data_IF_605157026373
#
_entry.id   IF_605157026373
#
_cell.length_a   1.000
_cell.length_b   1.000
_cell.length_c   1.000
_cell.angle_alpha   90.00
_cell.angle_beta   90.00
_cell.angle_gamma   90.00
#
_symmetry.space_group_name_H-M   'P 1'
#
loop_
_entity.id
_entity.type
_entity.pdbx_description
1 polymer ?
#
# COMPACT_ATOMS: atom_id res chain seq x y z
N UNK A 1 49.64 17.61 -36.26
CA UNK A 1 50.49 17.43 -35.60
C UNK A 1 50.21 17.12 -33.98
N UNK A 2 50.57 16.36 -33.09
CA UNK A 2 50.75 16.02 -31.67
C UNK A 2 49.55 16.69 -31.11
N UNK A 3 49.53 16.62 -29.69
CA UNK A 3 49.71 15.29 -28.81
C UNK A 3 48.13 14.91 -28.29
N UNK A 4 48.18 14.01 -27.24
CA UNK A 4 47.35 13.01 -26.91
C UNK A 4 47.25 13.73 -25.28
N UNK A 5 46.53 13.37 -24.55
CA UNK A 5 46.78 13.15 -22.82
C UNK A 5 45.58 12.36 -22.33
N UNK A 6 45.98 10.74 -21.75
CA UNK A 6 44.96 9.80 -21.82
C UNK A 6 44.51 10.11 -19.85
N UNK A 7 43.16 9.82 -19.65
CA UNK A 7 43.37 9.70 -18.17
C UNK A 7 41.97 9.07 -17.75
N UNK A 8 42.44 7.76 -17.39
CA UNK A 8 41.87 6.53 -16.84
C UNK A 8 41.63 6.86 -16.15
N UNK A 9 39.85 7.06 -15.31
CA UNK A 9 40.09 7.38 -14.10
C UNK A 9 38.90 5.64 -13.98
N UNK A 10 39.61 4.95 -12.94
CA UNK A 10 38.99 3.37 -12.37
C UNK A 10 37.15 3.77 -11.73
N UNK A 11 36.04 3.87 -12.35
CA UNK A 11 34.54 3.63 -11.67
C UNK A 11 34.66 2.50 -10.76
N UNK A 12 34.80 2.82 -9.58
CA UNK A 12 34.44 1.90 -8.24
C UNK A 12 33.40 1.91 -8.42
N UNK A 13 33.03 0.16 -9.31
CA UNK A 13 31.44 -0.20 -9.09
C UNK A 13 31.13 -0.66 -7.84
N UNK A 14 30.56 0.06 -6.61
CA UNK A 14 30.32 0.26 -5.35
C UNK A 14 28.86 -1.01 -5.69
N UNK A 15 29.38 -2.69 -5.46
CA UNK A 15 28.37 -3.58 -5.20
C UNK A 15 26.84 -2.84 -4.25
N UNK A 16 25.81 -3.29 -4.87
CA UNK A 16 24.89 -2.48 -4.18
C UNK A 16 24.73 -3.62 -2.37
N UNK A 17 24.28 -3.16 -1.56
CA UNK A 17 23.86 -3.76 -0.37
C UNK A 17 22.40 -4.19 -0.56
N UNK A 18 21.99 -5.53 -1.52
CA UNK A 18 20.70 -6.14 -1.51
C UNK A 18 20.57 -6.47 -0.26
N UNK A 19 20.04 -5.72 0.68
CA UNK A 19 18.91 -5.74 1.54
C UNK A 19 17.76 -6.84 1.44
N UNK A 20 17.92 -7.55 1.71
CA UNK A 20 16.11 -9.03 1.43
C UNK A 20 15.41 -7.57 2.65
N UNK A 21 14.29 -6.70 2.02
CA UNK A 21 13.77 -6.69 2.87
C UNK A 21 12.71 -7.43 2.92
N UNK A 22 12.47 -8.07 4.35
CA UNK A 22 11.59 -8.68 4.67
C UNK A 22 9.92 -7.70 4.80
N UNK A 23 9.34 -7.86 4.07
CA UNK A 23 7.94 -7.43 4.29
C UNK A 23 7.20 -8.46 5.70
N UNK A 24 7.70 -7.80 6.83
CA UNK A 24 6.90 -8.21 7.72
C UNK A 24 5.43 -7.46 7.78
N UNK A 25 4.61 -8.08 6.80
CA UNK A 25 3.19 -7.55 6.36
C UNK A 25 2.70 -8.58 8.01
N UNK A 26 2.63 -7.93 9.25
CA UNK A 26 1.50 -8.37 10.10
C UNK A 26 0.04 -8.64 9.28
N UNK A 27 0.06 -9.59 9.32
CA UNK A 27 -1.30 -10.45 8.62
C UNK A 27 -2.15 -10.90 10.02
N UNK A 28 -2.99 -9.85 10.54
CA UNK A 28 -4.28 -10.67 10.80
C UNK A 28 -5.15 -11.09 9.68
N UNK A 29 -5.45 -12.38 10.08
CA UNK A 29 -6.24 -12.41 9.10
C UNK A 29 -7.56 -12.17 8.63
N UNK A 30 -7.22 -11.22 7.48
CA UNK A 30 -8.55 -10.35 7.05
C UNK A 30 -9.92 -11.66 7.39
N UNK A 31 -11.13 -10.52 8.07
CA UNK A 31 -12.38 -11.01 8.10
C UNK A 31 -12.00 -12.23 7.08
N UNK A 32 -13.52 -13.09 7.00
CA UNK A 32 -14.06 -14.10 5.90
C UNK A 32 -15.23 -13.56 4.98
N UNK A 33 -15.69 -12.08 5.69
CA UNK A 33 -16.86 -11.55 5.46
C UNK A 33 -17.28 -10.93 6.47
N UNK A 34 -18.01 -10.23 5.88
CA UNK A 34 -18.55 -8.11 6.33
C UNK A 34 -17.82 -7.36 5.79
N UNK A 35 -17.99 -5.84 6.70
CA UNK A 35 -17.44 -4.64 5.41
C UNK A 35 -15.72 -4.45 5.92
N UNK A 36 -14.97 -3.82 4.67
CA UNK A 36 -14.01 -3.17 5.68
C UNK A 36 -14.22 -2.09 4.71
N UNK A 37 -13.45 -1.04 5.79
CA UNK A 37 -13.19 0.37 5.77
C UNK A 37 -11.82 1.01 5.64
N UNK A 38 -11.31 2.04 4.66
CA UNK A 38 -9.95 2.73 5.16
C UNK A 38 -10.40 4.34 4.30
N UNK A 39 -9.33 5.07 4.31
CA UNK A 39 -9.24 6.42 3.90
C UNK A 39 -9.48 6.41 2.27
N UNK A 40 -10.19 7.56 2.22
CA UNK A 40 -10.72 7.19 -0.04
C UNK A 40 -9.34 7.86 -0.97
N UNK A 41 -8.47 8.60 0.23
CA UNK A 41 -7.55 9.28 -0.59
C UNK A 41 -6.26 8.39 -0.55
N UNK A 42 -6.65 7.30 -0.17
CA UNK A 42 -5.63 6.05 0.16
C UNK A 42 -6.21 4.64 -1.21
N UNK A 43 -7.30 5.09 -1.12
CA UNK A 43 -7.95 3.72 -2.42
C UNK A 43 -7.24 3.48 -3.64
N UNK A 44 -6.38 2.80 -3.56
CA UNK A 44 -5.04 2.15 -5.03
C UNK A 44 -5.92 1.09 -5.31
N UNK A 45 -6.29 0.97 -6.86
CA UNK A 45 -6.82 0.06 -7.64
C UNK A 45 -5.57 -0.45 -8.09
N UNK A 46 -4.49 -1.28 -8.06
CA UNK A 46 -3.61 -1.85 -8.93
C UNK A 46 -4.01 -3.71 -9.02
N UNK A 47 -3.10 -4.17 -9.93
CA UNK A 47 -2.47 -5.86 -9.80
C UNK A 47 -3.63 -6.21 -9.41
N UNK A 48 -5.04 -6.23 -9.41
CA UNK A 48 -6.13 -6.82 -8.98
C UNK A 48 -6.42 -6.63 -7.74
N UNK A 49 -5.69 -5.57 -6.85
CA UNK A 49 -6.01 -6.06 -5.52
C UNK A 49 -6.20 -4.37 -5.29
N UNK A 50 -6.61 -4.44 -4.03
CA UNK A 50 -7.64 -2.81 -3.67
C UNK A 50 -5.72 -2.49 -2.17
N UNK A 51 -5.28 -1.51 -2.68
CA UNK A 51 -4.26 -1.36 -1.56
C UNK A 51 -4.73 -0.09 -0.91
N UNK A 52 -5.11 -0.07 0.58
CA UNK A 52 -5.58 0.97 1.43
C UNK A 52 -4.78 0.78 2.81
N UNK A 53 -5.40 1.52 4.17
CA UNK A 53 -5.46 0.96 5.60
C UNK A 53 -6.78 0.19 5.88
N UNK A 54 -7.07 -0.52 5.27
CA UNK A 54 -8.25 -1.49 5.44
C UNK A 54 -8.63 -2.19 7.04
N UNK A 55 -8.97 -1.80 7.84
CA UNK A 55 -9.95 -2.48 8.89
C UNK A 55 -11.57 -2.77 8.77
N UNK A 56 -11.55 -4.09 9.39
CA UNK A 56 -13.07 -4.44 9.15
C UNK A 56 -13.74 -3.91 10.93
N UNK A 57 -13.16 -2.72 11.18
CA UNK A 57 -13.98 -1.48 12.20
C UNK A 57 -13.48 -0.16 11.64
N UNK A 58 -14.43 0.66 11.53
CA UNK A 58 -14.30 1.81 10.91
C UNK A 58 -13.65 2.73 11.67
N UNK A 59 -13.64 2.72 13.26
CA UNK A 59 -13.19 3.93 14.34
C UNK A 59 -11.79 3.20 13.98
N UNK A 60 -11.16 1.71 13.82
CA UNK A 60 -9.28 1.69 14.00
C UNK A 60 -9.22 2.16 12.67
N UNK A 61 -9.94 2.21 11.28
CA UNK A 61 -9.77 2.68 10.19
C UNK A 61 -9.08 4.46 10.34
N UNK A 62 -10.01 4.79 11.10
CA UNK A 62 -9.54 5.89 11.40
C UNK A 62 -7.96 6.68 12.30
N UNK A 63 -7.58 5.58 12.91
CA UNK A 63 -6.87 5.62 13.86
C UNK A 63 -5.16 5.18 12.82
N UNK A 64 -5.26 4.12 12.06
CA UNK A 64 -4.31 3.35 11.69
C UNK A 64 -3.86 4.12 9.81
N UNK A 65 -2.87 4.51 9.69
CA UNK A 65 -2.42 4.68 8.45
C UNK A 65 -1.17 3.35 7.61
N UNK A 66 -1.80 2.12 7.84
CA UNK A 66 -0.53 1.25 7.27
C UNK A 66 -1.69 0.60 6.34
N UNK A 67 -0.60 0.57 5.86
CA UNK A 67 -1.39 0.01 3.90
C UNK A 67 -1.53 -1.29 4.05
N UNK A 68 -2.75 -1.99 3.48
CA UNK A 68 -2.61 -3.64 3.31
C UNK A 68 -3.62 -3.48 1.96
N UNK A 69 -3.22 -4.99 1.28
CA UNK A 69 -3.78 -5.49 0.12
C UNK A 69 -5.57 -6.14 0.60
N UNK A 70 -6.21 -5.76 -0.26
CA UNK A 70 -7.50 -6.41 -0.41
C UNK A 70 -7.87 -7.00 -1.82
N UNK A 71 -7.69 -8.11 -1.94
CA UNK A 71 -7.75 -8.91 -2.92
C UNK A 71 -9.16 -8.34 -3.88
N UNK A 72 -9.22 -8.33 -5.29
CA UNK A 72 -10.55 -7.40 -5.62
C UNK A 72 -11.30 -8.66 -6.15
N UNK A 73 -11.74 -9.57 -6.03
CA UNK A 73 -12.05 -11.09 -5.57
C UNK A 73 -12.90 -11.30 -4.88
N UNK A 74 -12.32 -10.90 -3.29
CA UNK A 74 -12.89 -11.13 -2.08
C UNK A 74 -14.28 -9.91 -2.28
N UNK A 75 -14.13 -8.98 -3.13
CA UNK A 75 -15.32 -8.17 -2.81
C UNK A 75 -16.79 -7.81 -3.50
N UNK A 76 -17.45 -7.74 -2.63
CA UNK A 76 -18.82 -7.51 -3.50
C UNK A 76 -19.63 -5.93 -3.78
N UNK A 77 -18.69 -6.14 -4.90
CA UNK A 77 -19.27 -4.79 -5.83
C UNK A 77 -17.99 -3.21 -5.58
N UNK A 78 -18.16 -2.25 -5.57
CA UNK A 78 -17.37 -1.32 -5.65
C UNK A 78 -17.70 -0.24 -4.24
N UNK A 79 -16.17 0.17 -3.90
CA UNK A 79 -16.23 0.79 -3.04
C UNK A 79 -17.35 1.94 -2.34
N UNK A 80 -17.81 1.99 -1.27
CA UNK A 80 -18.55 2.92 -1.16
C UNK A 80 -18.36 4.28 0.04
N UNK A 81 -18.66 5.25 -0.56
CA UNK A 81 -18.24 6.59 0.83
C UNK A 81 -19.27 6.52 1.56
N UNK A 82 -18.26 6.65 2.44
CA UNK A 82 -18.74 6.50 4.19
C UNK A 82 -18.19 8.16 4.74
N UNK A 83 -18.73 7.80 6.24
CA UNK A 83 -18.45 8.87 7.00
C UNK A 83 -16.82 9.36 7.29
N UNK A 84 -16.78 10.79 7.97
CA UNK A 84 -15.29 11.40 8.31
C UNK A 84 -15.19 10.94 9.10
N UNK A 85 -13.67 10.60 9.09
CA UNK A 85 -12.92 10.20 10.59
C UNK A 85 -12.78 12.62 11.40
N UNK A 86 -12.44 11.62 12.70
CA UNK A 86 -12.29 13.04 13.30
C UNK A 86 -11.02 13.98 12.81
N UNK A 87 -9.93 13.22 12.15
CA UNK A 87 -8.91 13.95 11.45
C UNK A 87 -9.02 14.38 10.11
N UNK A 88 -10.02 14.48 9.62
CA UNK A 88 -10.65 15.11 8.51
C UNK A 88 -10.60 14.19 7.41
N UNK A 89 -10.20 12.65 7.65
CA UNK A 89 -10.41 11.65 6.68
C UNK A 89 -11.60 11.43 6.00
N UNK A 90 -11.90 11.34 4.85
CA UNK A 90 -13.18 10.51 4.59
C UNK A 90 -13.28 9.22 4.41
N UNK A 91 -13.35 8.16 4.44
CA UNK A 91 -13.85 6.66 4.70
C UNK A 91 -14.52 6.37 3.61
N UNK A 92 -13.77 5.51 2.85
CA UNK A 92 -14.90 4.25 1.97
C UNK A 92 -15.03 2.89 2.78
N UNK A 93 -15.94 2.07 2.62
CA UNK A 93 -16.45 1.46 2.85
C UNK A 93 -16.62 -0.20 1.43
N UNK A 94 -15.69 -1.00 1.98
CA UNK A 94 -16.54 -2.41 0.89
C UNK A 94 -16.78 -3.45 1.60
N UNK A 95 -17.57 -4.00 1.33
CA UNK A 95 -18.63 -5.36 0.94
C UNK A 95 -17.43 -6.65 0.96
N UNK A 96 -17.14 -7.59 1.79
CA UNK A 96 -16.58 -8.92 1.67
C UNK A 96 -17.58 -9.91 0.64
N UNK A 97 -17.08 -10.52 0.02
CA UNK A 97 -18.04 -11.65 -0.53
C UNK A 97 -17.89 -12.89 0.58
#
# INVERSE_FOLDING_TARGET
MKLALIACAPLVVLAACATPQASIGGGGAAPASGAMYCWKDRLVAADGKLQCNWNADAREACKSAFVTDLPRDRVAGEPREGNFCPNGQRLVAVQLR
#
